data_IF_890161275281
#
_entry.id   IF_890161275281
#
_cell.length_a   1.000
_cell.length_b   1.000
_cell.length_c   1.000
_cell.angle_alpha   90.00
_cell.angle_beta   90.00
_cell.angle_gamma   90.00
#
_symmetry.space_group_name_H-M   'P 1'
#
loop_
_entity.id
_entity.type
_entity.pdbx_description
1 polymer ?
#
# COMPACT_ATOMS: atom_id res chain seq x y z
N UNK A 1 19.90 39.29 3.90
CA UNK A 1 19.03 39.75 2.57
C UNK A 1 19.58 38.73 1.92
N UNK A 2 18.96 37.32 1.46
CA UNK A 2 19.10 36.08 1.06
C UNK A 2 18.29 36.67 -0.49
N UNK A 3 19.00 36.85 -1.09
CA UNK A 3 18.04 36.82 -2.84
C UNK A 3 18.17 35.51 -3.42
N UNK A 4 16.60 35.59 -3.52
CA UNK A 4 16.74 34.29 -4.14
C UNK A 4 16.33 34.62 -5.73
N UNK A 5 17.20 34.23 -6.18
CA UNK A 5 17.21 34.17 -7.67
C UNK A 5 16.43 33.12 -8.56
N UNK A 6 14.84 33.88 -8.70
CA UNK A 6 14.40 33.00 -9.86
C UNK A 6 15.27 32.52 -11.03
N UNK A 7 15.17 31.72 -11.44
CA UNK A 7 15.80 30.93 -12.70
C UNK A 7 14.75 31.33 -13.77
N UNK A 8 14.45 32.48 -14.16
CA UNK A 8 13.17 32.33 -15.57
C UNK A 8 13.30 31.19 -16.11
N UNK A 9 12.56 30.25 -16.38
CA UNK A 9 11.99 29.33 -16.88
C UNK A 9 11.83 29.65 -18.22
N UNK A 10 12.59 29.29 -19.00
CA UNK A 10 12.61 29.61 -20.64
C UNK A 10 11.11 29.03 -20.85
N UNK A 11 10.04 29.90 -21.60
CA UNK A 11 9.05 30.03 -22.24
C UNK A 11 9.06 30.10 -23.46
N UNK A 12 9.23 29.43 -24.20
CA UNK A 12 8.85 29.29 -26.20
C UNK A 12 8.38 30.55 -26.91
N UNK A 13 8.78 30.74 -27.81
CA UNK A 13 8.45 32.20 -28.51
C UNK A 13 7.02 31.23 -28.94
N UNK A 14 5.93 32.27 -29.46
CA UNK A 14 4.63 31.52 -30.22
C UNK A 14 5.02 31.21 -31.83
N UNK A 15 4.37 30.86 -32.33
CA UNK A 15 4.22 30.63 -33.47
C UNK A 15 4.06 32.02 -34.73
N UNK A 16 3.59 32.52 -34.16
CA UNK A 16 2.96 33.59 -34.70
C UNK A 16 4.50 34.51 -34.85
N UNK A 17 5.10 34.94 -33.31
CA UNK A 17 6.36 35.58 -33.00
C UNK A 17 7.53 34.92 -33.90
N UNK A 18 7.61 33.70 -34.40
CA UNK A 18 8.29 33.46 -35.15
C UNK A 18 8.63 33.90 -36.72
N UNK A 19 7.25 33.42 -37.36
CA UNK A 19 6.48 33.38 -38.24
C UNK A 19 7.05 34.91 -38.92
N UNK A 20 6.52 36.02 -37.96
CA UNK A 20 6.39 37.03 -38.36
C UNK A 20 7.51 38.08 -38.24
N UNK A 21 8.43 37.46 -37.12
CA UNK A 21 9.84 37.81 -37.09
C UNK A 21 10.86 37.68 -38.25
N UNK A 22 10.63 36.20 -39.15
CA UNK A 22 11.30 35.20 -39.82
C UNK A 22 10.55 35.95 -41.24
N UNK A 23 9.40 36.16 -41.55
CA UNK A 23 8.77 37.15 -42.70
C UNK A 23 9.47 39.01 -42.61
N UNK A 24 9.84 39.34 -41.73
CA UNK A 24 10.40 40.63 -41.71
C UNK A 24 11.69 40.95 -42.05
N UNK A 25 12.60 40.03 -41.79
CA UNK A 25 13.87 39.53 -41.48
C UNK A 25 14.01 39.50 -42.99
N UNK A 26 13.16 38.71 -43.75
CA UNK A 26 13.45 38.32 -45.29
C UNK A 26 13.05 39.24 -46.17
N UNK A 27 11.87 40.40 -45.59
CA UNK A 27 11.97 41.21 -46.31
C UNK A 27 12.76 42.73 -46.32
N UNK A 28 14.12 42.14 -45.80
CA UNK A 28 15.14 43.11 -45.66
C UNK A 28 15.51 43.92 -44.66
N UNK A 29 14.56 43.77 -43.35
CA UNK A 29 14.88 44.36 -42.52
C UNK A 29 16.03 43.67 -41.74
N UNK A 30 16.72 45.03 -41.21
CA UNK A 30 17.93 44.56 -40.38
C UNK A 30 18.04 43.06 -39.53
N UNK A 31 18.90 43.20 -39.23
CA UNK A 31 18.58 42.26 -37.57
C UNK A 31 18.26 42.88 -36.28
N UNK A 32 19.09 43.34 -36.03
CA UNK A 32 18.72 44.44 -35.14
C UNK A 32 17.78 45.17 -34.68
N UNK A 33 17.38 45.59 -35.74
CA UNK A 33 15.35 45.62 -35.44
C UNK A 33 14.67 44.78 -35.74
N UNK A 34 14.74 43.78 -36.06
CA UNK A 34 13.86 42.37 -35.90
C UNK A 34 14.01 41.85 -34.44
N UNK A 35 15.54 41.73 -34.00
CA UNK A 35 15.45 41.22 -32.56
C UNK A 35 14.51 42.33 -31.53
N UNK A 36 15.07 43.13 -31.38
CA UNK A 36 14.64 44.11 -30.60
C UNK A 36 12.86 44.29 -30.68
N UNK A 37 12.41 44.20 -31.86
CA UNK A 37 10.99 44.16 -32.05
C UNK A 37 10.48 42.88 -31.20
N UNK A 38 11.06 41.47 -31.58
CA UNK A 38 10.27 40.61 -30.92
C UNK A 38 11.05 40.25 -29.96
N UNK A 39 12.08 41.36 -29.43
CA UNK A 39 12.78 40.57 -27.98
C UNK A 39 13.18 39.17 -28.30
N UNK A 40 13.99 38.89 -29.46
CA UNK A 40 14.63 37.76 -29.82
C UNK A 40 16.09 37.93 -29.82
N UNK A 41 16.56 36.57 -29.58
CA UNK A 41 17.80 36.49 -29.69
C UNK A 41 18.31 36.46 -31.58
N UNK A 42 19.52 36.96 -31.78
CA UNK A 42 19.88 36.84 -33.18
C UNK A 42 19.85 34.94 -33.45
N UNK A 43 20.36 34.50 -32.62
CA UNK A 43 20.54 33.09 -32.49
C UNK A 43 19.32 32.32 -33.00
N UNK A 44 18.35 33.02 -32.41
CA UNK A 44 17.09 32.19 -32.56
C UNK A 44 15.92 32.64 -34.03
N UNK A 45 16.65 33.85 -34.19
CA UNK A 45 16.07 34.42 -35.26
C UNK A 45 16.94 33.58 -36.91
N UNK A 46 17.59 33.37 -36.70
CA UNK A 46 18.87 32.77 -37.73
C UNK A 46 18.56 30.89 -37.44
N UNK A 47 18.07 30.50 -36.68
CA UNK A 47 17.92 29.17 -36.72
C UNK A 47 16.25 29.58 -37.05
N UNK A 48 15.38 30.27 -36.84
CA UNK A 48 13.90 30.18 -37.39
C UNK A 48 14.44 30.38 -38.96
N UNK A 49 14.73 31.35 -39.15
CA UNK A 49 15.32 31.81 -41.00
C UNK A 49 15.27 30.43 -41.67
N UNK A 50 16.41 29.29 -41.03
CA UNK A 50 16.82 28.10 -41.47
C UNK A 50 15.71 27.29 -41.60
N UNK A 51 14.87 26.87 -40.49
CA UNK A 51 13.96 25.91 -40.88
C UNK A 51 12.99 26.34 -41.79
N UNK A 52 12.81 27.39 -42.29
CA UNK A 52 11.72 28.48 -43.04
C UNK A 52 11.95 28.27 -44.40
N UNK A 53 10.37 27.74 -44.44
CA UNK A 53 10.69 26.90 -46.38
C UNK A 53 9.36 27.79 -46.65
N UNK A 54 8.45 28.89 -46.02
CA UNK A 54 7.66 29.55 -46.59
C UNK A 54 6.45 29.56 -45.90
N UNK A 55 6.49 28.27 -45.24
CA UNK A 55 4.76 28.19 -44.37
C UNK A 55 5.30 28.24 -42.65
N UNK A 56 3.97 28.26 -42.41
CA UNK A 56 3.94 28.80 -41.00
C UNK A 56 4.20 27.13 -39.71
N UNK A 57 4.33 26.21 -40.35
CA UNK A 57 3.78 24.80 -39.96
C UNK A 57 5.37 24.41 -39.91
N UNK A 58 6.57 25.06 -40.51
CA UNK A 58 7.99 24.43 -40.83
C UNK A 58 8.83 25.10 -39.51
N UNK A 59 8.04 26.29 -38.42
CA UNK A 59 8.17 27.31 -37.65
C UNK A 59 7.37 26.23 -36.24
N UNK A 60 6.95 25.46 -36.16
CA UNK A 60 6.56 24.47 -34.87
C UNK A 60 7.57 23.61 -34.03
N UNK A 61 7.77 23.99 -33.01
CA UNK A 61 8.49 22.86 -32.34
C UNK A 61 8.15 22.02 -32.34
N UNK A 62 9.10 20.87 -32.80
CA UNK A 62 9.42 19.19 -33.00
C UNK A 62 9.60 18.82 -31.11
N UNK A 63 8.81 18.00 -30.88
CA UNK A 63 8.99 17.04 -29.48
C UNK A 63 10.27 17.00 -29.39
N UNK A 64 11.07 17.26 -27.81
CA UNK A 64 12.47 16.70 -27.55
C UNK A 64 12.60 15.60 -27.27
N UNK A 65 10.92 14.56 -27.12
CA UNK A 65 10.66 13.71 -26.49
C UNK A 65 11.41 12.37 -27.03
N UNK A 66 12.73 11.25 -26.79
CA UNK A 66 13.21 10.64 -27.28
C UNK A 66 12.31 9.79 -28.66
N UNK A 67 12.68 9.06 -29.45
CA UNK A 67 12.01 8.84 -30.57
C UNK A 67 12.34 6.94 -30.08
N UNK A 68 13.39 6.52 -29.00
CA UNK A 68 13.20 5.36 -28.86
C UNK A 68 12.58 5.31 -27.65
N UNK A 69 12.23 4.26 -26.68
CA UNK A 69 11.86 3.95 -25.44
C UNK A 69 13.03 4.04 -24.71
N UNK A 70 12.92 4.14 -23.59
CA UNK A 70 13.92 4.17 -22.61
C UNK A 70 14.54 2.82 -22.68
N UNK A 71 16.08 2.64 -22.43
CA UNK A 71 16.47 1.10 -21.82
C UNK A 71 15.75 0.47 -20.78
N UNK A 72 15.45 1.43 -19.66
CA UNK A 72 14.47 0.63 -18.39
C UNK A 72 13.07 0.93 -18.87
N UNK A 73 12.48 0.94 -19.97
CA UNK A 73 10.99 0.84 -20.13
C UNK A 73 10.59 -0.44 -20.00
N UNK A 74 8.89 -0.67 -19.60
CA UNK A 74 8.76 -2.19 -19.41
C UNK A 74 8.51 -2.46 -20.75
N UNK A 75 8.93 -3.56 -21.17
CA UNK A 75 8.33 -4.26 -22.62
C UNK A 75 7.53 -4.95 -22.57
N UNK A 76 6.79 -4.84 -24.12
CA UNK A 76 5.26 -5.17 -24.31
C UNK A 76 5.04 -6.37 -23.18
N UNK A 77 6.03 -7.71 -23.30
CA UNK A 77 5.98 -9.19 -22.77
C UNK A 77 5.59 -8.91 -21.09
N UNK A 78 6.48 -8.19 -20.38
CA UNK A 78 5.39 -7.17 -18.91
C UNK A 78 4.93 -6.62 -18.92
N UNK A 79 4.83 -6.08 -19.68
CA UNK A 79 3.09 -5.14 -19.67
C UNK A 79 1.90 -6.56 -20.35
N UNK A 80 1.87 -7.80 -20.87
CA UNK A 80 1.40 -8.28 -21.25
C UNK A 80 1.39 -9.19 -19.92
N UNK A 81 2.31 -9.36 -19.27
CA UNK A 81 2.29 -10.17 -17.75
C UNK A 81 0.86 -9.11 -16.62
N UNK A 82 1.09 -8.03 -16.56
CA UNK A 82 0.76 -6.93 -15.69
C UNK A 82 -0.54 -7.39 -16.23
N UNK A 83 -1.11 -7.33 -17.26
CA UNK A 83 -2.80 -6.61 -18.03
C UNK A 83 -3.51 -8.41 -17.45
N UNK A 84 -2.51 -9.53 -17.91
CA UNK A 84 -3.21 -10.57 -18.00
C UNK A 84 -3.13 -10.82 -16.31
N UNK A 85 -2.58 -10.93 -15.62
CA UNK A 85 -2.71 -10.82 -13.83
C UNK A 85 -4.05 -10.64 -13.64
N UNK A 86 -4.46 -8.87 -13.62
CA UNK A 86 -4.98 -7.96 -13.58
C UNK A 86 -6.33 -8.53 -14.05
N UNK A 87 -6.49 -8.56 -15.05
CA UNK A 87 -7.91 -9.75 -16.11
C UNK A 87 -7.98 -10.80 -15.39
N UNK A 88 -7.51 -11.26 -14.92
CA UNK A 88 -7.48 -12.76 -13.98
C UNK A 88 -8.27 -12.62 -12.13
N UNK A 89 -7.55 -11.26 -12.26
CA UNK A 89 -7.74 -10.78 -10.96
C UNK A 89 -8.10 -9.41 -10.84
N UNK A 90 -9.31 -9.08 -10.75
CA UNK A 90 -9.57 -7.29 -11.02
C UNK A 90 -9.10 -6.90 -9.93
N UNK A 91 -9.56 -7.10 -8.54
CA UNK A 91 -9.34 -6.72 -6.98
C UNK A 91 -7.70 -7.12 -6.30
N UNK A 92 -6.44 -7.31 -7.43
CA UNK A 92 -5.81 -8.20 -6.94
C UNK A 92 -5.03 -7.03 -6.41
N UNK A 93 -3.86 -7.27 -5.02
CA UNK A 93 -3.31 -5.66 -4.51
C UNK A 93 -2.47 -5.78 -5.09
N UNK A 94 -1.57 -4.46 -5.26
CA UNK A 94 -0.40 -4.32 -5.54
C UNK A 94 0.77 -5.16 -4.81
N UNK A 95 0.72 -5.59 -3.52
CA UNK A 95 1.88 -6.36 -3.13
C UNK A 95 1.81 -7.55 -3.99
N UNK A 96 0.58 -8.01 -3.99
CA UNK A 96 -0.10 -9.54 -4.80
C UNK A 96 0.63 -9.55 -5.79
N UNK A 97 0.27 -8.49 -6.64
CA UNK A 97 0.07 -8.56 -7.97
C UNK A 97 2.50 -8.36 -8.31
N UNK A 98 2.87 -7.58 -7.37
CA UNK A 98 4.40 -7.22 -7.50
C UNK A 98 5.01 -8.70 -7.13
N UNK A 99 4.51 -9.48 -6.18
CA UNK A 99 4.66 -10.39 -5.61
C UNK A 99 4.75 -11.93 -6.97
N UNK A 100 3.75 -11.99 -7.40
CA UNK A 100 3.29 -12.65 -8.32
C UNK A 100 4.53 -12.32 -10.02
N UNK A 101 4.37 -11.05 -9.93
CA UNK A 101 5.19 -11.28 -11.08
C UNK A 101 6.70 -11.76 -10.81
N UNK A 102 7.05 -11.67 -9.87
CA UNK A 102 8.71 -11.82 -9.43
C UNK A 102 8.77 -13.32 -9.36
N UNK A 103 7.68 -14.12 -9.02
CA UNK A 103 7.70 -15.30 -8.45
C UNK A 103 7.46 -16.32 -9.77
N UNK A 104 6.19 -15.49 -10.35
CA UNK A 104 5.80 -16.38 -11.43
C UNK A 104 6.13 -16.26 -12.62
N UNK A 105 6.89 -15.23 -12.61
CA UNK A 105 7.63 -14.89 -14.44
C UNK A 105 8.72 -13.87 -14.35
N UNK A 106 9.16 -14.22 -13.16
CA UNK A 106 10.82 -13.43 -12.82
C UNK A 106 10.80 -11.84 -13.45
N UNK A 107 10.24 -11.49 -13.25
CA UNK A 107 10.18 -9.69 -13.25
C UNK A 107 11.42 -9.42 -12.28
N UNK A 108 11.95 -8.80 -12.90
CA UNK A 108 13.45 -7.81 -12.42
C UNK A 108 13.27 -6.64 -12.12
N UNK A 109 11.97 -5.95 -12.05
CA UNK A 109 12.05 -4.24 -12.24
C UNK A 109 11.43 -4.12 -10.63
N UNK A 110 11.85 -2.86 -9.91
CA UNK A 110 11.20 -2.45 -8.60
C UNK A 110 9.83 -2.02 -9.03
N UNK A 111 9.54 -2.39 -7.59
CA UNK A 111 7.91 -1.93 -7.26
C UNK A 111 7.92 -0.59 -7.91
N UNK A 112 8.27 0.05 -7.16
CA UNK A 112 7.91 1.63 -7.72
C UNK A 112 8.09 1.70 -9.28
N UNK A 113 8.72 1.40 -9.97
CA UNK A 113 8.84 1.37 -11.58
C UNK A 113 7.65 0.24 -11.85
N UNK A 114 6.87 -0.63 -11.22
CA UNK A 114 5.58 -1.37 -11.40
C UNK A 114 4.04 -0.19 -11.23
N UNK A 115 4.28 0.50 -10.07
CA UNK A 115 3.69 1.25 -9.72
C UNK A 115 3.17 2.54 -10.45
N UNK A 116 4.59 2.77 -11.21
CA UNK A 116 4.05 4.16 -11.97
C UNK A 116 3.50 3.45 -13.06
N UNK A 117 3.72 2.14 -13.67
CA UNK A 117 3.17 1.75 -15.22
C UNK A 117 1.63 1.75 -14.85
N UNK A 118 1.42 1.34 -13.11
CA UNK A 118 0.21 0.94 -12.89
C UNK A 118 -1.01 1.89 -13.08
N UNK A 119 -0.16 3.20 -12.53
CA UNK A 119 -0.85 4.33 -12.54
C UNK A 119 -1.12 5.01 -14.18
N UNK A 120 -0.23 4.80 -14.73
CA UNK A 120 -0.11 5.20 -16.49
C UNK A 120 -1.34 4.34 -16.98
N UNK A 121 -1.11 3.48 -17.30
CA UNK A 121 -2.48 2.72 -17.26
C UNK A 121 -3.98 2.65 -16.85
N UNK A 122 -3.91 3.66 -15.93
CA UNK A 122 -5.26 3.71 -15.52
C UNK A 122 -6.13 2.87 -14.33
N UNK A 123 -4.84 1.87 -13.54
CA UNK A 123 -5.57 0.95 -12.58
C UNK A 123 -5.88 1.65 -11.40
N UNK A 124 -5.05 2.81 -11.06
CA UNK A 124 -5.83 2.85 -9.50
C UNK A 124 -5.71 4.51 -9.89
N UNK A 125 -6.78 4.99 -9.38
CA UNK A 125 -7.11 6.56 -9.56
C UNK A 125 -6.08 7.42 -8.38
N UNK A 126 -5.66 8.09 -8.56
CA UNK A 126 -4.61 9.70 -7.26
C UNK A 126 -6.27 9.54 -6.08
N UNK A 127 -5.80 9.53 -5.27
CA UNK A 127 -6.98 10.26 -3.95
C UNK A 127 -6.28 11.58 -3.85
N UNK A 128 -7.13 12.26 -3.35
CA UNK A 128 -6.93 13.18 -2.85
C UNK A 128 -6.06 13.81 -1.59
N UNK A 129 -4.99 14.07 -1.88
CA UNK A 129 -3.69 14.38 -0.63
C UNK A 129 -4.21 15.19 -0.15
N UNK A 130 -4.83 14.32 1.47
CA UNK A 130 -4.90 15.05 2.81
C UNK A 130 -3.56 14.94 3.27
N UNK A 131 -3.58 16.36 4.38
CA UNK A 131 -2.25 16.76 5.11
C UNK A 131 -1.94 15.65 5.56
N UNK A 132 -0.69 15.20 5.30
CA UNK A 132 -0.03 14.19 6.31
C UNK A 132 0.15 14.66 7.63
N UNK A 133 -0.23 13.54 8.55
CA UNK A 133 0.24 13.39 9.78
C UNK A 133 1.23 12.85 10.33
N UNK A 134 2.27 13.09 10.66
CA UNK A 134 3.48 12.37 11.16
C UNK A 134 3.47 11.85 12.37
N UNK A 135 3.45 10.26 12.97
CA UNK A 135 3.38 9.95 13.56
C UNK A 135 4.61 10.00 13.91
N UNK A 136 4.91 10.03 15.87
CA UNK A 136 5.92 9.33 16.18
C UNK A 136 6.61 8.31 16.12
N UNK A 137 7.88 7.98 15.66
CA UNK A 137 8.49 6.31 15.59
C UNK A 137 7.61 5.31 16.32
N UNK A 138 7.47 4.63 16.16
CA UNK A 138 6.89 3.30 17.02
C UNK A 138 7.71 1.99 17.22
N UNK A 139 8.53 1.70 18.27
CA UNK A 139 9.02 0.49 18.20
C UNK A 139 8.61 -0.46 17.69
N UNK A 140 8.70 -1.13 16.78
CA UNK A 140 8.98 -2.35 16.81
C UNK A 140 9.61 -3.53 17.32
N UNK A 141 9.02 -4.58 17.94
CA UNK A 141 9.94 -5.68 18.24
C UNK A 141 10.49 -6.40 16.94
N UNK A 142 11.81 -7.03 16.92
CA UNK A 142 12.77 -7.42 16.11
C UNK A 142 12.23 -9.03 15.84
N UNK A 143 11.88 -9.70 17.31
CA UNK A 143 11.59 -11.07 17.13
C UNK A 143 10.14 -11.35 17.26
N UNK A 144 9.63 -12.50 17.07
CA UNK A 144 8.64 -13.16 16.77
C UNK A 144 8.00 -13.41 18.26
N UNK A 145 7.40 -13.56 18.40
CA UNK A 145 6.91 -13.83 19.98
C UNK A 145 7.22 -12.62 21.09
N UNK A 146 7.39 -11.57 20.72
CA UNK A 146 7.76 -10.35 21.60
C UNK A 146 6.48 -9.96 22.08
N UNK A 147 5.65 -9.15 21.21
CA UNK A 147 3.88 -8.91 21.35
C UNK A 147 3.46 -8.98 20.08
N UNK A 148 2.10 -9.36 20.54
CA UNK A 148 0.54 -10.08 19.68
C UNK A 148 -0.39 -8.26 19.68
N UNK A 149 -0.57 -7.92 18.69
CA UNK A 149 -1.78 -6.93 18.82
C UNK A 149 -3.35 -8.04 18.69
N UNK A 150 -3.95 -7.35 19.60
CA UNK A 150 -5.21 -8.64 19.11
C UNK A 150 -6.45 -7.59 19.40
N UNK A 151 -7.15 -8.03 18.65
CA UNK A 151 -8.53 -7.18 18.11
C UNK A 151 -9.84 -7.64 17.62
N UNK A 152 -11.41 -7.28 17.64
CA UNK A 152 -12.37 -7.65 17.14
C UNK A 152 -12.67 -7.54 15.97
N UNK A 153 -13.36 -7.60 15.08
CA UNK A 153 -14.40 -7.19 13.97
C UNK A 153 -15.25 -7.63 13.56
N UNK A 154 -16.36 -7.05 13.03
CA UNK A 154 -17.91 -7.32 13.07
C UNK A 154 -17.58 -7.22 11.42
N UNK A 155 -18.42 -8.98 11.47
CA UNK A 155 -17.99 -9.50 9.97
C UNK A 155 -19.54 -8.55 9.07
N UNK A 156 -19.10 -7.97 8.09
CA UNK A 156 -20.57 -7.44 7.37
C UNK A 156 -21.42 -8.25 7.40
N UNK A 157 -22.27 -7.72 7.95
CA UNK A 157 -23.80 -8.69 7.13
C UNK A 157 -24.53 -8.88 5.51
N UNK A 158 -23.90 -7.63 5.13
CA UNK A 158 -24.08 -8.09 3.79
C UNK A 158 -23.55 -9.30 3.18
N UNK A 159 -22.44 -9.67 3.53
CA UNK A 159 -21.67 -10.80 3.22
C UNK A 159 -22.19 -12.62 3.75
N UNK A 160 -23.48 -12.34 4.26
CA UNK A 160 -24.52 -13.69 5.37
C UNK A 160 -25.39 -13.65 4.20
N UNK A 161 -25.45 -14.73 3.93
CA UNK A 161 -26.83 -15.01 2.76
C UNK A 161 -27.78 -16.37 3.14
N UNK A 162 -27.27 -16.61 4.35
CA UNK A 162 -28.64 -17.56 5.24
C UNK A 162 -30.07 -16.86 5.62
N UNK A 163 -30.85 -17.62 5.98
CA UNK A 163 -32.53 -16.84 6.39
C UNK A 163 -32.88 -16.88 7.58
N UNK A 164 -31.28 -17.18 8.50
CA UNK A 164 -31.30 -16.19 9.71
C UNK A 164 -30.76 -15.32 9.79
N UNK A 165 -31.19 -13.85 10.99
CA UNK A 165 -30.19 -13.11 10.89
C UNK A 165 -29.23 -13.08 12.02
N UNK A 166 -28.03 -14.09 12.15
CA UNK A 166 -27.02 -14.06 12.39
C UNK A 166 -25.80 -13.16 12.34
N UNK A 167 -25.05 -12.98 13.64
CA UNK A 167 -24.07 -12.04 13.36
C UNK A 167 -23.17 -12.49 14.00
N UNK A 168 -21.72 -12.69 12.84
CA UNK A 168 -20.44 -13.34 12.98
C UNK A 168 -19.49 -11.94 13.21
N UNK A 169 -18.06 -12.47 14.20
CA UNK A 169 -17.19 -11.59 14.77
C UNK A 169 -16.10 -12.85 13.94
N UNK A 170 -14.62 -11.56 13.76
CA UNK A 170 -13.87 -11.88 13.37
C UNK A 170 -12.56 -11.65 14.53
N UNK A 171 -12.05 -12.43 15.62
CA UNK A 171 -10.91 -12.26 16.30
C UNK A 171 -9.82 -12.43 15.30
N UNK A 172 -9.39 -11.46 15.40
CA UNK A 172 -7.95 -11.33 14.54
C UNK A 172 -6.38 -10.77 15.74
N UNK A 173 -5.33 -11.91 15.63
CA UNK A 173 -4.21 -11.30 16.13
C UNK A 173 -2.96 -10.76 15.28
N UNK A 174 -1.99 -10.70 15.50
CA UNK A 174 -1.00 -10.35 14.72
C UNK A 174 0.15 -10.04 15.30
N UNK A 175 1.32 -11.27 15.17
CA UNK A 175 2.79 -10.66 16.02
C UNK A 175 2.87 -9.80 15.14
N UNK A 176 3.93 -8.74 16.18
CA UNK A 176 4.22 -7.31 15.59
C UNK A 176 5.75 -7.38 14.93
N UNK A 177 6.40 -8.85 14.75
CA UNK A 177 7.54 -8.78 14.32
C UNK A 177 7.72 -9.15 12.64
N UNK A 178 6.81 -10.46 12.61
CA UNK A 178 6.71 -11.27 11.49
C UNK A 178 5.41 -10.86 10.47
N UNK A 179 4.43 -9.86 11.13
CA UNK A 179 3.69 -9.45 10.47
C UNK A 179 2.50 -10.60 10.12
N UNK A 180 2.74 -11.88 10.58
CA UNK A 180 2.00 -12.88 10.39
C UNK A 180 0.83 -13.15 11.73
N UNK A 181 -0.52 -13.18 11.00
CA UNK A 181 -1.44 -13.22 11.79
C UNK A 181 -2.29 -14.50 11.62
N UNK A 182 -3.32 -14.52 13.08
CA UNK A 182 -4.19 -15.46 13.11
C UNK A 182 -5.66 -14.62 12.78
N UNK A 183 -6.54 -15.52 12.05
CA UNK A 183 -7.78 -14.83 12.20
C UNK A 183 -8.60 -15.89 12.06
N UNK A 184 -10.06 -16.10 12.88
CA UNK A 184 -10.82 -16.97 13.27
C UNK A 184 -12.89 -16.31 13.71
N UNK A 185 -13.90 -17.01 12.97
CA UNK A 185 -14.63 -16.50 12.85
C UNK A 185 -15.58 -17.15 14.36
N UNK A 186 -16.34 -16.04 15.08
CA UNK A 186 -17.17 -16.60 16.23
C UNK A 186 -18.57 -15.69 15.91
N UNK A 187 -19.08 -16.85 16.73
CA UNK A 187 -21.06 -16.31 16.22
C UNK A 187 -21.17 -14.85 17.77
N UNK A 188 -19.80 -14.87 18.64
CA UNK A 188 -20.28 -13.94 19.74
C UNK A 188 -18.81 -13.24 20.09
N UNK A 189 -19.13 -11.47 20.50
CA UNK A 189 -18.18 -11.49 20.93
C UNK A 189 -18.56 -11.78 22.46
N UNK A 190 -17.37 -12.31 23.31
CA UNK A 190 -17.52 -12.80 24.38
C UNK A 190 -16.14 -12.99 24.73
N UNK A 191 -15.80 -12.93 26.65
CA UNK A 191 -14.58 -13.24 27.40
C UNK A 191 -14.46 -14.78 27.20
N UNK A 192 -15.56 -15.58 26.58
CA UNK A 192 -14.93 -16.90 26.51
C UNK A 192 -14.26 -17.55 25.18
N UNK A 193 -15.34 -16.60 23.79
CA UNK A 193 -14.40 -16.58 22.62
C UNK A 193 -13.40 -16.11 22.42
N UNK A 194 -12.85 -15.05 23.22
CA UNK A 194 -11.49 -14.25 23.15
C UNK A 194 -10.75 -15.43 24.13
N UNK A 195 -11.10 -15.95 25.21
CA UNK A 195 -10.01 -17.09 25.47
C UNK A 195 -9.81 -18.47 24.51
N UNK A 196 -10.70 -18.81 23.97
CA UNK A 196 -10.36 -19.85 23.04
C UNK A 196 -9.97 -19.76 21.35
N UNK A 197 -9.87 -18.05 21.32
CA UNK A 197 -9.24 -17.66 19.88
C UNK A 197 -7.74 -17.49 20.63
N UNK A 198 -7.56 -17.19 21.86
CA UNK A 198 -6.08 -17.02 22.60
C UNK A 198 -4.95 -18.49 22.90
N UNK A 199 -6.06 -19.89 22.72
CA UNK A 199 -5.28 -20.86 22.62
C UNK A 199 -5.22 -21.53 21.58
N UNK A 200 -6.22 -21.24 20.19
CA UNK A 200 -5.88 -21.28 18.88
C UNK A 200 -4.67 -20.71 18.34
N UNK A 201 -4.65 -19.36 18.51
CA UNK A 201 -3.83 -18.64 18.27
C UNK A 201 -2.11 -18.92 18.79
N UNK A 202 -2.22 -19.55 20.01
CA UNK A 202 -0.93 -20.20 20.70
C UNK A 202 -0.60 -21.39 19.61
N UNK A 203 -1.38 -21.99 19.32
CA UNK A 203 -1.34 -23.26 18.71
C UNK A 203 -1.10 -23.48 17.11
N UNK A 204 -1.59 -22.15 16.83
CA UNK A 204 -1.84 -21.88 14.94
C UNK A 204 -0.29 -21.54 14.87
N UNK A 205 0.06 -20.38 15.93
CA UNK A 205 1.96 -19.98 15.84
C UNK A 205 3.12 -21.21 15.93
N UNK A 206 2.74 -21.99 16.79
CA UNK A 206 3.39 -22.96 17.77
C UNK A 206 4.39 -22.27 18.65
N UNK A 207 4.07 -21.07 19.38
CA UNK A 207 4.91 -20.03 20.24
C UNK A 207 3.61 -19.12 20.82
N UNK A 208 4.03 -18.93 22.17
CA UNK A 208 3.35 -18.20 23.06
C UNK A 208 3.68 -16.56 22.78
N UNK A 209 3.38 -15.60 23.04
CA UNK A 209 3.48 -14.32 23.21
C UNK A 209 4.37 -13.89 24.60
N UNK A 210 5.19 -13.00 24.53
CA UNK A 210 5.43 -12.48 26.23
C UNK A 210 4.52 -11.13 26.34
N UNK A 211 4.03 -10.64 25.71
CA UNK A 211 2.59 -9.09 25.20
C UNK A 211 1.75 -9.68 24.76
N UNK A 212 0.56 -9.35 24.84
CA UNK A 212 -0.92 -9.82 24.37
C UNK A 212 -1.19 -8.15 24.44
N UNK A 213 -1.31 -7.38 23.16
CA UNK A 213 -1.98 -6.17 23.78
C UNK A 213 -3.62 -5.78 23.03
N UNK A 214 -4.01 -5.66 23.64
CA UNK A 214 -5.39 -5.45 23.34
C UNK A 214 -6.37 -3.89 23.31
N UNK A 215 -7.43 -3.36 22.64
CA UNK A 215 -8.26 -2.72 23.21
C UNK A 215 -8.56 -2.70 24.48
N UNK A 216 -9.89 -1.54 25.17
CA UNK A 216 -10.37 -1.77 26.18
C UNK A 216 -12.10 -2.39 25.59
N UNK A 217 -11.99 -2.93 25.13
CA UNK A 217 -12.99 -3.76 24.55
C UNK A 217 -13.82 -4.53 26.15
N UNK A 218 -15.12 -4.80 26.13
CA UNK A 218 -16.00 -5.61 27.30
C UNK A 218 -15.47 -7.61 27.32
N UNK A 219 -14.91 -7.82 26.28
CA UNK A 219 -14.10 -9.33 25.70
C UNK A 219 -13.12 -9.15 26.15
N UNK A 220 -12.12 -8.08 26.43
CA UNK A 220 -10.98 -8.21 26.81
C UNK A 220 -10.58 -7.73 28.50
N UNK A 221 -11.75 -6.85 29.27
CA UNK A 221 -11.34 -6.31 30.17
C UNK A 221 -12.92 -5.73 30.80
N UNK A 222 -12.73 -5.62 32.04
CA UNK A 222 -14.00 -4.52 32.62
C UNK A 222 -14.01 -3.23 32.08
N UNK A 223 -15.13 -2.91 31.72
CA UNK A 223 -15.40 -1.49 31.35
C UNK A 223 -15.76 -0.59 33.02
N UNK A 224 -16.24 -1.21 33.91
CA UNK A 224 -16.56 -0.38 35.50
C UNK A 224 -15.30 -1.15 36.44
N UNK A 225 -15.46 -0.04 37.76
CA UNK A 225 -14.12 -0.82 38.01
C UNK A 225 -14.65 -1.91 39.23
N UNK A 226 -13.97 -2.62 39.62
CA UNK A 226 -14.05 -3.99 39.96
C UNK A 226 -13.07 -4.76 40.57
N UNK A 227 -13.17 -5.44 41.76
CA UNK A 227 -12.34 -6.29 42.07
C UNK A 227 -11.84 -7.77 41.66
N UNK A 228 -12.66 -8.01 40.57
CA UNK A 228 -12.49 -9.38 39.81
C UNK A 228 -11.77 -8.75 38.57
N UNK A 229 -11.01 -10.20 38.88
CA UNK A 229 -9.86 -10.15 37.70
C UNK A 229 -10.41 -10.78 36.34
N UNK A 230 -10.44 -10.28 35.62
CA UNK A 230 -11.09 -10.51 33.95
C UNK A 230 -10.27 -12.16 33.62
N UNK A 231 -11.09 -12.86 33.03
CA UNK A 231 -10.80 -14.33 32.56
C UNK A 231 -9.73 -14.35 31.59
N UNK A 232 -9.28 -13.43 30.89
CA UNK A 232 -8.21 -12.91 30.07
C UNK A 232 -7.52 -13.06 30.84
N UNK A 233 -7.16 -12.00 31.97
CA UNK A 233 -6.30 -11.81 33.10
C UNK A 233 -5.40 -13.01 33.70
N UNK A 234 -6.40 -13.71 33.56
CA UNK A 234 -5.90 -15.22 34.54
C UNK A 234 -5.36 -16.49 33.46
N UNK A 235 -6.18 -16.17 32.21
CA UNK A 235 -5.53 -17.22 31.29
C UNK A 235 -4.02 -16.35 30.90
N UNK A 236 -3.62 -14.98 30.36
CA UNK A 236 -2.69 -14.27 30.42
C UNK A 236 -1.79 -14.91 31.46
N UNK A 237 -1.72 -14.31 33.23
CA UNK A 237 -1.25 -14.69 34.11
C UNK A 237 -0.76 -16.50 34.40
N UNK A 238 -1.58 -17.28 33.70
CA UNK A 238 -1.89 -18.80 33.68
C UNK A 238 -0.63 -19.13 32.67
N UNK A 239 -0.20 -18.58 31.57
CA UNK A 239 0.53 -18.76 30.47
C UNK A 239 2.02 -18.21 30.67
N UNK A 240 1.90 -17.37 31.60
CA UNK A 240 3.08 -16.12 31.72
C UNK A 240 3.15 -14.98 30.53
N UNK A 241 1.97 -14.44 30.13
CA UNK A 241 1.72 -13.73 29.59
C UNK A 241 1.19 -12.14 29.90
N UNK A 242 2.06 -11.66 29.44
CA UNK A 242 1.68 -9.91 29.92
C UNK A 242 0.44 -9.50 28.92
N UNK A 243 -0.92 -9.07 29.67
CA UNK A 243 -1.77 -8.40 28.88
C UNK A 243 -1.84 -6.98 29.74
N UNK A 244 -1.41 -6.04 27.81
CA UNK A 244 -1.49 -5.00 28.21
C UNK A 244 -2.66 -4.40 27.10
N UNK A 245 -3.46 -3.25 28.44
CA UNK A 245 -4.68 -2.49 27.48
C UNK A 245 -3.93 -1.16 26.99
N UNK A 246 -4.75 -0.90 25.50
CA UNK A 246 -3.95 0.14 25.15
C UNK A 246 -4.57 1.61 25.51
N UNK A 247 -4.13 2.54 25.96
CA UNK A 247 -4.12 3.73 26.59
C UNK A 247 -5.49 4.46 26.10
N UNK A 248 -6.35 4.93 26.52
CA UNK A 248 -7.72 5.26 26.13
C UNK A 248 -7.47 6.30 25.11
N UNK A 249 -8.43 6.70 24.19
CA UNK A 249 -8.00 7.68 23.45
C UNK A 249 -7.18 7.07 22.29
N UNK A 250 -5.98 6.15 22.01
CA UNK A 250 -4.76 6.23 21.58
C UNK A 250 -4.60 4.84 20.37
N UNK A 251 -5.69 5.26 19.76
CA UNK A 251 -5.99 3.81 18.33
C UNK A 251 -4.92 4.04 18.30
N UNK A 252 -3.92 4.83 17.95
CA UNK A 252 -2.58 3.99 17.37
C UNK A 252 -1.86 3.06 17.63
N UNK A 253 -1.96 2.46 19.08
CA UNK A 253 -1.29 1.42 19.51
C UNK A 253 -1.88 0.12 19.00
N UNK A 254 -2.87 0.25 18.86
CA UNK A 254 -3.22 -1.16 17.65
C UNK A 254 -3.48 -0.86 16.07
N UNK A 255 -2.64 -0.06 15.95
CA UNK A 255 -2.65 0.04 14.39
C UNK A 255 -2.74 -0.83 13.27
N UNK A 256 -1.78 -2.24 13.79
CA UNK A 256 -1.26 -3.06 13.12
C UNK A 256 -2.34 -3.88 12.78
N UNK A 257 -3.41 -4.01 13.74
CA UNK A 257 -4.34 -5.23 13.74
C UNK A 257 -5.57 -4.69 13.01
N UNK A 258 -5.47 -3.03 13.46
CA UNK A 258 -6.51 -2.32 12.56
C UNK A 258 -6.48 -2.14 10.91
N UNK A 259 -5.01 -2.17 10.69
CA UNK A 259 -4.89 -1.79 9.45
C UNK A 259 -4.78 -3.63 8.58
N UNK A 260 -4.72 -4.39 9.07
CA UNK A 260 -5.10 -5.56 8.57
C UNK A 260 -6.58 -5.75 8.58
N UNK A 261 -7.34 -5.14 9.33
CA UNK A 261 -8.86 -5.20 9.73
C UNK A 261 -9.62 -4.42 8.23
N UNK A 262 -8.85 -3.30 7.75
CA UNK A 262 -8.94 -2.96 6.62
C UNK A 262 -8.49 -3.43 5.44
N UNK A 263 -7.09 -4.06 5.56
CA UNK A 263 -7.29 -4.77 4.26
C UNK A 263 -7.98 -6.29 4.66
N UNK A 264 -8.87 -6.44 4.48
CA UNK A 264 -10.00 -7.59 5.10
C UNK A 264 -10.99 -7.19 4.56
N UNK A 265 -11.28 -5.79 4.57
CA UNK A 265 -12.64 -5.54 4.40
C UNK A 265 -12.17 -5.37 2.55
N UNK A 266 -11.23 -4.62 2.41
CA UNK A 266 -10.95 -4.40 0.93
C UNK A 266 -10.61 -5.53 0.09
N UNK A 267 -9.74 -6.55 0.71
CA UNK A 267 -9.62 -8.03 0.10
C UNK A 267 -10.67 -8.87 0.49
N UNK A 268 -11.50 -8.96 1.13
CA UNK A 268 -11.98 -10.11 1.59
C UNK A 268 -13.62 -9.60 1.87
N UNK A 269 -14.21 -8.90 2.45
CA UNK A 269 -15.58 -9.14 3.35
C UNK A 269 -16.35 -8.27 1.63
N UNK A 270 -15.38 -7.39 0.62
CA UNK A 270 -16.26 -6.59 -0.03
C UNK A 270 -16.77 -7.76 -1.13
N UNK A 271 -16.21 -9.19 -1.05
CA UNK A 271 -16.27 -10.21 -2.26
C UNK A 271 -17.12 -11.37 -1.41
N UNK A 272 -16.65 -11.12 -0.39
CA UNK A 272 -17.55 -12.52 0.39
C UNK A 272 -18.65 -12.95 0.41
N UNK A 273 -19.46 -14.04 0.05
CA UNK A 273 -21.03 -14.67 0.41
C UNK A 273 -20.49 -15.88 1.19
N UNK A 274 -21.38 -15.83 2.19
CA UNK A 274 -20.93 -17.72 2.85
C UNK A 274 -23.09 -17.58 3.20
N UNK A 275 -22.87 -18.78 3.46
CA UNK A 275 -24.22 -19.31 3.76
C UNK A 275 -24.53 -19.98 5.23
N UNK A 276 -23.56 -20.11 5.59
CA UNK A 276 -23.40 -20.86 7.47
C UNK A 276 -22.06 -20.24 7.87
N UNK A 277 -22.19 -20.61 9.39
CA UNK A 277 -21.24 -20.74 10.05
C UNK A 277 -19.75 -21.21 9.40
N UNK A 278 -19.76 -22.92 8.99
CA UNK A 278 -18.90 -23.72 8.83
C UNK A 278 -18.36 -22.80 7.37
N UNK A 279 -19.08 -22.71 6.61
CA UNK A 279 -18.51 -22.07 5.19
C UNK A 279 -17.70 -20.31 5.38
N UNK A 280 -18.47 -19.78 6.53
CA UNK A 280 -17.45 -18.59 6.59
C UNK A 280 -15.92 -19.24 6.85
N UNK A 281 -16.31 -20.55 7.99
CA UNK A 281 -14.68 -21.02 8.79
C UNK A 281 -13.61 -21.43 7.64
N UNK A 282 -14.28 -22.13 6.42
CA UNK A 282 -13.76 -22.58 5.25
C UNK A 282 -13.35 -21.27 4.48
N UNK A 283 -13.89 -20.33 4.12
CA UNK A 283 -13.43 -19.45 3.53
C UNK A 283 -12.30 -17.99 3.88
N UNK A 284 -12.47 -18.32 5.75
CA UNK A 284 -11.19 -17.44 6.13
C UNK A 284 -10.61 -18.12 6.57
N UNK A 285 -10.07 -19.32 6.70
CA UNK A 285 -8.95 -20.06 6.25
C UNK A 285 -8.42 -20.35 5.50
N UNK A 286 -9.09 -19.86 3.56
CA UNK A 286 -8.19 -20.16 3.00
C UNK A 286 -7.98 -18.56 2.42
N UNK A 287 -8.47 -17.22 2.98
CA UNK A 287 -8.13 -16.35 3.17
C UNK A 287 -6.94 -15.73 3.52
N UNK A 288 -7.06 -16.43 5.19
CA UNK A 288 -6.09 -16.54 6.27
C UNK A 288 -4.41 -16.80 5.04
N UNK A 289 -4.63 -18.27 4.67
CA UNK A 289 -3.22 -18.79 4.17
C UNK A 289 -3.11 -17.60 3.23
N UNK A 290 -3.87 -17.28 2.08
CA UNK A 290 -3.90 -16.17 1.24
C UNK A 290 -2.46 -14.86 2.03
N UNK A 291 -3.50 -14.47 2.86
CA UNK A 291 -3.22 -13.07 3.01
C UNK A 291 -1.61 -13.05 4.03
N UNK A 292 -1.14 -14.25 4.24
CA UNK A 292 -0.01 -14.53 4.92
C UNK A 292 1.39 -14.45 4.17
N UNK A 293 0.81 -15.35 2.87
CA UNK A 293 1.69 -15.66 1.71
C UNK A 293 1.58 -13.57 0.95
N UNK A 294 1.40 -12.76 1.07
CA UNK A 294 1.27 -11.93 0.29
C UNK A 294 1.99 -10.45 0.91
N UNK A 295 3.14 -10.54 -0.05
CA UNK A 295 4.21 -9.87 0.19
C UNK A 295 4.21 -8.29 0.69
N UNK A 296 4.50 -8.05 1.92
CA UNK A 296 4.68 -6.59 2.51
C UNK A 296 5.72 -5.98 2.15
N UNK A 297 5.36 -4.43 1.37
CA UNK A 297 6.72 -3.35 1.72
C UNK A 297 7.46 -3.26 3.10
N UNK A 298 7.02 -3.17 3.90
CA UNK A 298 7.13 -2.85 5.37
C UNK A 298 8.40 -4.12 5.72
N UNK A 299 8.25 -5.36 5.35
CA UNK A 299 9.10 -6.47 5.33
C UNK A 299 10.21 -6.44 4.55
N UNK A 300 10.45 -5.57 3.20
CA UNK A 300 11.23 -5.69 2.51
C UNK A 300 10.64 -6.47 1.32
N UNK A 301 9.81 -6.68 1.49
CA UNK A 301 8.97 -7.55 -0.42
C UNK A 301 8.83 -9.15 0.60
N UNK A 302 8.91 -9.22 1.84
CA UNK A 302 9.46 -10.77 2.52
C UNK A 302 7.56 -10.71 2.63
N UNK A 303 7.17 -12.19 2.84
CA UNK A 303 5.66 -12.70 3.17
C UNK A 303 5.80 -12.55 4.75
N UNK A 304 4.83 -12.18 5.34
CA UNK A 304 4.65 -12.61 6.85
C UNK A 304 5.48 -13.86 7.23
N UNK A 305 4.91 -15.18 6.45
CA UNK A 305 5.72 -16.54 6.44
C UNK A 305 6.95 -16.74 6.59
N UNK A 306 7.45 -16.24 5.70
CA UNK A 306 9.08 -15.75 4.95
C UNK A 306 9.86 -14.77 5.83
N UNK A 307 9.15 -13.76 6.48
CA UNK A 307 9.41 -12.96 7.31
C UNK A 307 9.81 -13.84 8.89
N UNK A 308 9.07 -14.59 9.26
CA UNK A 308 8.90 -15.39 10.29
C UNK A 308 10.14 -16.63 10.17
N UNK A 309 10.14 -17.06 9.29
CA UNK A 309 11.03 -17.79 8.64
C UNK A 309 12.76 -17.67 9.20
N UNK A 310 12.87 -16.13 8.47
CA UNK A 310 13.84 -15.60 8.29
C UNK A 310 14.77 -15.40 10.18
N UNK A 311 13.81 -14.42 10.82
CA UNK A 311 13.72 -14.31 12.17
C UNK A 311 14.13 -15.70 12.88
N UNK A 312 13.57 -16.37 12.68
CA UNK A 312 14.03 -18.20 13.64
C UNK A 312 15.34 -18.48 12.73
N UNK A 313 15.76 -18.27 11.42
CA UNK A 313 17.20 -19.06 10.91
C UNK A 313 18.37 -18.08 11.61
N UNK A 314 18.10 -16.67 11.68
CA UNK A 314 18.94 -16.02 12.53
C UNK A 314 19.03 -16.37 13.92
N UNK A 315 17.81 -17.13 14.60
CA UNK A 315 17.84 -17.47 16.39
C UNK A 315 19.02 -18.26 16.19
N UNK A 316 18.54 -19.75 15.21
CA UNK A 316 19.55 -20.81 15.17
C UNK A 316 20.79 -20.38 14.60
N UNK A 317 21.61 -19.44 13.95
CA UNK A 317 22.61 -19.29 13.43
C UNK A 317 23.56 -17.99 15.09
N UNK A 318 23.04 -17.97 15.78
CA UNK A 318 23.63 -17.53 16.84
C UNK A 318 23.74 -18.20 17.92
N UNK A 319 23.17 -19.63 17.98
CA UNK A 319 23.36 -20.36 18.97
C UNK A 319 24.94 -21.36 18.40
#
# INVERSE_FOLDING_TARGET
MNSISYTQRYTPHELNTKFYAVNLYRHGYPVSFVCRRYKISKSSLMRWNKKFDGSKESLIDKSHRPLTPHPNAHTELELKWIKDLIRRNPHISMSELYGKLRTERGYSRTAPSLFRVLRKLGFYVEKEKHEKYTPKKYDTPTDIGIKWQMDVKYVPIECYSGTTPDKFYQYTVIDEASRERFIYPYKEQSTYSTIDFVKRAIVYFGYKPKIIQTDNGQEFTYTMKTDKIHPLDILCSSLDIHHQLIRPRTPRHNGKVERSHRNDQNRFYNYLKFYSYEDLKIQMKAYLNRSNNIPMQVLGWLTPIQQRNKINEAKHKVV
#
